data_IF_108391450887
#
_entry.id   IF_108391450887
#
_cell.length_a   1.000
_cell.length_b   1.000
_cell.length_c   1.000
_cell.angle_alpha   90.00
_cell.angle_beta   90.00
_cell.angle_gamma   90.00
#
_symmetry.space_group_name_H-M   'P 1'
#
loop_
_entity.id
_entity.type
_entity.pdbx_description
1 polymer ?
#
# COMPACT_ATOMS: atom_id res chain seq x y z
N UNK A 1 -2.38 -11.28 -13.14
CA UNK A 1 -2.48 -10.36 -11.84
C UNK A 1 -4.36 -11.05 -11.53
N UNK A 2 -4.52 -11.12 -10.10
CA UNK A 2 -5.62 -11.05 -9.32
C UNK A 2 -5.99 -9.15 -8.85
N UNK A 3 -6.88 -9.30 -9.38
CA UNK A 3 -7.44 -7.65 -8.72
C UNK A 3 -8.14 -8.13 -7.21
N UNK A 4 -7.87 -6.99 -6.86
CA UNK A 4 -8.20 -6.49 -5.61
C UNK A 4 -9.98 -6.30 -5.62
N UNK A 5 -10.34 -6.91 -4.48
CA UNK A 5 -12.13 -7.30 -4.71
C UNK A 5 -12.77 -6.78 -3.81
N UNK A 6 -12.05 -6.36 -2.60
CA UNK A 6 -12.58 -6.06 -1.67
C UNK A 6 -12.47 -4.31 -1.80
N UNK A 7 -11.75 -3.85 -2.87
CA UNK A 7 -11.90 -2.09 -2.80
C UNK A 7 -12.78 -1.96 -4.00
N UNK A 8 -13.64 -1.00 -3.19
CA UNK A 8 -15.07 -0.29 -4.07
C UNK A 8 -14.92 0.88 -4.06
N UNK A 9 -13.96 2.06 -4.98
CA UNK A 9 -14.43 3.21 -5.08
C UNK A 9 -15.98 3.81 -5.44
N UNK A 10 -16.10 4.80 -4.32
CA UNK A 10 -17.38 5.61 -5.12
C UNK A 10 -17.64 6.02 -6.11
N UNK A 11 -18.65 7.00 -6.35
CA UNK A 11 -18.61 7.52 -7.62
C UNK A 11 -17.96 8.80 -7.45
N UNK A 12 -17.57 9.74 -6.64
CA UNK A 12 -16.59 10.88 -6.69
C UNK A 12 -15.22 10.20 -6.16
N UNK A 13 -14.68 9.01 -5.95
CA UNK A 13 -13.32 8.71 -5.71
C UNK A 13 -12.41 7.99 -6.63
N UNK A 14 -11.64 8.05 -6.52
CA UNK A 14 -10.46 7.43 -7.74
C UNK A 14 -10.02 6.16 -6.92
N UNK A 15 -9.35 5.91 -7.93
CA UNK A 15 -8.66 4.61 -7.28
C UNK A 15 -7.41 5.22 -6.94
N UNK A 16 -7.28 4.31 -5.63
CA UNK A 16 -6.25 4.82 -4.77
C UNK A 16 -4.55 4.29 -5.44
N UNK A 17 -3.92 5.66 -5.22
CA UNK A 17 -2.36 5.66 -5.47
C UNK A 17 -1.31 5.08 -4.80
N UNK A 18 -0.16 4.03 -4.87
CA UNK A 18 0.75 3.49 -4.31
C UNK A 18 1.97 3.92 -4.05
N UNK A 19 2.68 4.38 -3.78
CA UNK A 19 4.13 4.62 -4.10
C UNK A 19 4.95 3.77 -3.11
N UNK A 20 6.03 3.55 -4.04
CA UNK A 20 7.19 2.60 -3.80
C UNK A 20 8.19 3.04 -3.38
N UNK A 21 9.23 2.75 -2.67
CA UNK A 21 10.32 3.53 -2.35
C UNK A 21 11.80 2.25 -1.65
N UNK A 22 12.43 2.20 -2.50
CA UNK A 22 13.36 0.74 -2.23
C UNK A 22 14.75 1.42 -2.21
N UNK A 23 15.27 1.25 -0.83
CA UNK A 23 16.62 1.58 -1.24
C UNK A 23 17.75 1.03 -1.61
N UNK A 24 18.77 1.27 -1.87
CA UNK A 24 19.70 0.76 -2.51
C UNK A 24 20.61 0.23 -2.14
N UNK A 25 19.84 -1.24 -1.64
CA UNK A 25 21.10 -2.07 -0.62
C UNK A 25 19.79 -3.25 -0.87
N UNK A 26 21.14 -4.13 -1.01
CA UNK A 26 20.49 -5.67 -1.05
C UNK A 26 20.17 -6.44 0.50
N UNK A 27 18.88 -6.48 0.53
CA UNK A 27 18.20 -7.00 1.95
C UNK A 27 17.86 -8.41 1.37
N UNK A 28 19.04 -9.83 1.81
CA UNK A 28 18.32 -10.69 1.79
C UNK A 28 17.39 -11.66 2.41
N UNK A 29 16.05 -12.27 1.87
CA UNK A 29 15.05 -12.40 2.54
C UNK A 29 15.43 -13.55 3.68
N UNK A 30 16.51 -14.95 3.65
CA UNK A 30 17.06 -15.03 4.66
C UNK A 30 17.46 -14.68 5.96
N UNK A 31 18.66 -13.74 5.15
CA UNK A 31 18.68 -13.12 6.78
C UNK A 31 17.69 -12.40 7.29
N UNK A 32 16.96 -11.89 6.64
CA UNK A 32 15.41 -11.38 7.66
C UNK A 32 14.74 -12.03 8.22
N UNK A 33 14.48 -13.55 7.64
CA UNK A 33 13.86 -14.45 8.05
C UNK A 33 14.97 -15.20 9.71
N UNK A 34 16.16 -14.97 9.33
CA UNK A 34 17.09 -15.25 10.32
C UNK A 34 17.56 -14.69 11.43
N UNK A 35 17.30 -13.10 11.20
CA UNK A 35 17.29 -12.47 12.27
C UNK A 35 15.69 -12.30 13.41
N UNK A 36 14.78 -12.69 12.63
CA UNK A 36 13.40 -12.91 12.79
C UNK A 36 13.49 -14.38 14.00
N UNK A 37 13.48 -14.97 13.37
CA UNK A 37 13.80 -16.53 14.08
C UNK A 37 15.09 -16.13 15.67
N UNK A 38 15.95 -15.55 15.22
CA UNK A 38 16.58 -15.03 16.29
C UNK A 38 16.32 -14.07 17.24
N UNK A 39 15.18 -13.74 16.90
CA UNK A 39 13.89 -12.50 18.27
C UNK A 39 14.11 -11.37 17.98
N UNK A 40 14.14 -11.19 16.60
CA UNK A 40 14.04 -9.50 15.73
C UNK A 40 12.80 -9.67 15.53
N UNK A 41 11.71 -10.30 16.80
CA UNK A 41 9.94 -9.78 16.13
C UNK A 41 9.67 -8.44 16.70
N UNK A 42 8.29 -8.48 15.76
CA UNK A 42 7.40 -7.45 16.29
C UNK A 42 6.83 -8.23 17.99
N UNK A 43 5.65 -7.27 18.11
CA UNK A 43 4.96 -7.74 19.62
C UNK A 43 3.96 -8.55 18.73
N UNK A 44 4.04 -9.91 19.35
CA UNK A 44 3.77 -11.11 19.52
C UNK A 44 2.08 -11.16 19.48
N UNK A 45 1.19 -11.23 17.93
CA UNK A 45 0.03 -11.12 17.57
C UNK A 45 -0.76 -10.04 17.21
N UNK A 46 0.41 -8.94 17.27
CA UNK A 46 -0.09 -7.80 16.61
C UNK A 46 -0.45 -7.89 15.28
N UNK A 47 0.51 -8.40 14.05
CA UNK A 47 0.60 -8.39 12.91
C UNK A 47 -0.56 -9.63 12.31
N UNK A 48 -0.91 -10.37 13.02
CA UNK A 48 -2.34 -11.60 12.48
C UNK A 48 -3.43 -10.63 13.34
N UNK A 49 -3.45 -10.31 14.41
CA UNK A 49 -4.72 -9.52 14.69
C UNK A 49 -5.61 -8.29 14.09
N UNK A 50 -4.22 -7.51 13.55
CA UNK A 50 -4.33 -6.75 12.48
C UNK A 50 -4.88 -6.86 10.69
N UNK A 51 -4.25 -7.93 10.73
CA UNK A 51 -4.67 -8.59 9.12
C UNK A 51 -6.16 -9.59 8.95
N UNK A 52 -6.26 -9.97 10.34
CA UNK A 52 -7.59 -10.73 10.66
C UNK A 52 -9.00 -10.21 10.39
N UNK A 53 -8.86 -8.43 11.63
CA UNK A 53 -9.55 -7.65 11.16
C UNK A 53 -9.55 -6.53 9.62
N UNK A 54 -8.70 -6.06 9.10
CA UNK A 54 -8.53 -5.93 8.11
C UNK A 54 -8.66 -6.43 7.03
N UNK A 55 -8.63 -7.96 7.22
CA UNK A 55 -9.08 -8.82 6.17
C UNK A 55 -10.81 -9.37 5.95
N UNK A 56 -10.98 -9.26 7.40
CA UNK A 56 -13.05 -8.65 7.83
C UNK A 56 -13.76 -7.63 6.97
N UNK A 57 -13.00 -6.32 7.58
CA UNK A 57 -13.22 -5.36 6.89
C UNK A 57 -13.03 -5.06 5.40
N UNK A 58 -12.82 -5.85 4.86
CA UNK A 58 -11.84 -5.42 2.85
C UNK A 58 -13.04 -6.21 2.45
N UNK A 59 -13.21 -7.68 3.43
CA UNK A 59 -13.87 -8.61 2.46
C UNK A 59 -15.42 -8.14 2.06
N UNK A 60 -16.13 -6.94 3.43
CA UNK A 60 -17.17 -6.54 3.50
C UNK A 60 -17.19 -5.48 2.26
N UNK A 61 -16.49 -4.95 1.91
CA UNK A 61 -16.17 -3.90 0.79
C UNK A 61 -15.78 -2.77 1.19
N UNK A 62 -14.93 -1.57 1.03
CA UNK A 62 -13.88 -0.47 1.32
C UNK A 62 -14.31 0.25 0.36
N UNK A 63 -14.41 1.81 0.64
CA UNK A 63 -14.06 2.71 -0.53
C UNK A 63 -12.72 3.01 -0.11
N UNK A 64 -12.20 4.07 -1.57
CA UNK A 64 -11.09 4.30 -1.44
C UNK A 64 -10.66 5.40 -0.10
N UNK A 65 -11.53 6.16 0.17
CA UNK A 65 -11.68 6.52 1.53
C UNK A 65 -10.94 6.07 2.58
N UNK A 66 -11.90 4.49 2.85
CA UNK A 66 -11.86 4.08 3.90
C UNK A 66 -10.38 2.91 3.78
N UNK A 67 -9.79 2.87 2.43
CA UNK A 67 -9.12 1.77 2.24
C UNK A 67 -7.36 3.02 2.97
N UNK A 68 -7.78 4.15 2.43
CA UNK A 68 -6.33 5.20 2.92
C UNK A 68 -6.40 5.24 4.47
N UNK A 69 -7.88 5.58 5.05
CA UNK A 69 -7.75 5.75 6.91
C UNK A 69 -7.31 4.33 7.41
N UNK A 70 -7.03 2.89 6.30
CA UNK A 70 -6.49 1.87 7.52
C UNK A 70 -4.89 1.77 6.69
N UNK A 71 -4.74 2.92 6.07
CA UNK A 71 -3.04 1.98 5.73
C UNK A 71 -2.31 1.99 6.75
N UNK A 72 -2.67 2.77 7.84
CA UNK A 72 -2.03 2.15 9.41
C UNK A 72 -1.80 1.04 9.08
N UNK A 73 -2.92 0.23 9.58
CA UNK A 73 -2.80 -0.87 10.28
C UNK A 73 -2.41 -2.02 9.27
N UNK A 74 -2.28 -2.01 7.97
CA UNK A 74 -1.58 -2.71 6.97
C UNK A 74 -0.43 -2.26 7.13
N UNK A 75 0.55 -0.70 7.40
CA UNK A 75 1.52 -1.11 7.72
C UNK A 75 1.93 -1.44 8.88
N UNK A 76 0.85 -1.46 10.12
CA UNK A 76 1.30 -2.36 11.54
C UNK A 76 0.99 -3.99 10.66
N UNK A 77 0.76 -4.44 9.78
CA UNK A 77 0.25 -6.08 9.39
C UNK A 77 1.75 -6.88 9.09
N UNK A 78 2.55 -6.26 9.30
CA UNK A 78 4.21 -6.77 8.46
C UNK A 78 4.96 -7.10 10.07
N UNK A 79 5.20 -8.00 10.59
CA UNK A 79 5.57 -9.11 11.57
C UNK A 79 7.26 -8.83 11.61
N UNK A 80 7.80 -9.20 9.75
CA UNK A 80 9.18 -8.48 9.38
C UNK A 80 10.03 -7.59 9.44
N UNK A 81 8.81 -6.46 9.75
CA UNK A 81 9.74 -4.84 10.02
C UNK A 81 10.79 -4.59 11.36
N UNK A 82 10.61 -5.07 12.25
CA UNK A 82 11.76 -5.37 13.10
C UNK A 82 12.88 -6.02 13.02
N UNK A 83 13.07 -7.39 12.24
CA UNK A 83 14.25 -7.79 11.48
C UNK A 83 14.31 -7.39 10.43
N UNK A 84 14.18 -6.61 9.39
CA UNK A 84 14.27 -5.92 8.27
C UNK A 84 14.80 -4.75 8.61
N UNK A 85 14.37 -3.95 10.11
CA UNK A 85 15.71 -2.82 10.74
C UNK A 85 16.57 -3.30 10.98
N UNK A 86 16.88 -4.72 11.70
CA UNK A 86 17.79 -5.03 11.95
C UNK A 86 18.73 -5.41 10.78
N UNK A 87 18.68 -5.66 10.30
CA UNK A 87 19.42 -6.53 8.48
C UNK A 87 20.03 -5.32 8.18
N UNK A 88 19.42 -4.05 7.83
CA UNK A 88 19.53 -3.37 7.13
C UNK A 88 19.36 -2.03 7.46
N UNK A 89 20.95 -1.48 7.45
CA UNK A 89 21.43 -0.20 8.39
C UNK A 89 20.61 0.94 7.91
N UNK A 90 20.11 1.64 8.70
CA UNK A 90 19.39 2.84 8.11
C UNK A 90 17.77 2.95 8.40
N UNK A 91 17.71 2.06 7.75
CA UNK A 91 16.13 1.49 7.35
C UNK A 91 14.98 1.74 8.44
N UNK A 92 15.26 1.69 9.58
CA UNK A 92 14.29 2.16 10.74
C UNK A 92 14.48 3.61 10.78
N UNK A 93 15.51 4.58 10.49
CA UNK A 93 15.67 6.12 10.99
C UNK A 93 14.99 6.29 9.32
N UNK A 94 15.28 6.16 8.08
CA UNK A 94 14.62 6.39 6.74
C UNK A 94 13.04 6.24 6.66
N UNK A 95 12.57 4.96 6.82
CA UNK A 95 10.86 4.90 7.01
C UNK A 95 10.46 5.68 8.05
N UNK A 96 11.22 6.16 9.07
CA UNK A 96 10.87 7.46 10.43
C UNK A 96 10.69 8.87 9.60
N UNK A 97 11.87 8.85 9.03
CA UNK A 97 12.26 9.97 7.60
C UNK A 97 10.89 10.29 6.44
N UNK A 98 10.77 9.23 6.12
CA UNK A 98 9.87 8.93 5.14
C UNK A 98 8.31 9.38 5.88
N UNK A 99 7.49 8.89 7.21
CA UNK A 99 6.65 8.70 7.43
C UNK A 99 6.58 10.28 7.70
N UNK A 100 7.56 11.02 8.21
CA UNK A 100 7.36 12.83 8.25
C UNK A 100 7.60 13.42 7.34
N UNK A 101 8.24 13.10 6.53
CA UNK A 101 8.28 13.84 5.20
C UNK A 101 6.69 13.63 4.55
N UNK A 102 6.09 12.85 3.79
CA UNK A 102 5.05 11.85 3.82
C UNK A 102 3.80 12.58 4.43
N UNK A 103 3.63 12.63 5.61
CA UNK A 103 2.55 12.39 6.72
C UNK A 103 1.52 11.48 6.32
N UNK A 104 2.30 10.19 6.26
CA UNK A 104 1.27 9.07 5.64
C UNK A 104 2.02 7.84 6.66
N UNK A 105 1.07 6.70 7.26
CA UNK A 105 2.21 5.36 7.92
C UNK A 105 2.64 4.69 6.14
N UNK A 106 3.76 4.08 6.80
CA UNK A 106 5.10 3.46 6.22
C UNK A 106 4.98 2.37 5.98
N UNK A 107 4.12 1.54 5.39
CA UNK A 107 4.72 -0.11 5.49
C UNK A 107 5.95 -0.52 4.86
N UNK A 108 6.05 -2.14 5.19
CA UNK A 108 7.17 -2.68 4.50
C UNK A 108 6.90 -3.83 3.59
N UNK A 109 6.61 -3.66 2.31
CA UNK A 109 6.66 -4.79 1.46
C UNK A 109 7.62 -5.88 1.70
N UNK A 110 6.71 -7.09 2.07
CA UNK A 110 7.57 -8.35 2.38
C UNK A 110 8.58 -8.36 3.43
N UNK A 111 10.08 -9.07 3.15
CA UNK A 111 11.15 -8.80 3.84
C UNK A 111 11.39 -7.71 3.38
N UNK A 112 11.47 -6.70 2.44
CA UNK A 112 12.01 -5.68 2.35
C UNK A 112 13.19 -5.80 1.48
N UNK A 113 13.53 -4.68 1.17
CA UNK A 113 13.81 -3.54 1.77
C UNK A 113 12.72 -1.91 1.33
N UNK A 114 11.94 -2.52 0.19
CA UNK A 114 11.10 -1.73 0.07
C UNK A 114 10.18 -1.25 0.36
N UNK A 115 9.73 0.09 1.08
CA UNK A 115 9.10 0.19 1.59
C UNK A 115 7.42 1.00 0.93
N UNK A 116 6.16 1.49 1.38
CA UNK A 116 5.14 1.93 0.55
C UNK A 116 4.41 2.56 1.22
N UNK A 117 3.79 3.46 0.90
CA UNK A 117 1.93 4.46 1.43
C UNK A 117 1.35 4.61 -0.29
N UNK A 118 0.33 4.71 1.24
CA UNK A 118 -1.20 4.59 0.38
C UNK A 118 -1.91 5.90 0.29
N UNK A 119 -2.18 6.54 -0.98
CA UNK A 119 -2.96 7.63 -1.43
C UNK A 119 -4.10 7.75 -2.19
N UNK A 120 -4.60 8.85 -1.73
CA UNK A 120 -6.36 8.71 -2.48
C UNK A 120 -6.50 8.64 -3.79
N UNK A 121 -5.24 9.17 -4.41
CA UNK A 121 -5.15 8.85 -6.13
C UNK A 121 -3.76 8.67 -6.36
N UNK A 122 -3.52 8.24 -7.89
CA UNK A 122 -2.11 7.75 -8.34
C UNK A 122 -1.61 9.43 -8.82
N UNK A 123 -2.31 10.51 -8.85
CA UNK A 123 -1.80 12.11 -9.14
C UNK A 123 -1.23 11.95 -7.86
N UNK A 124 -1.54 12.20 -6.09
CA UNK A 124 -1.09 12.27 -5.14
C UNK A 124 -0.15 11.11 -4.94
N UNK A 125 0.37 10.12 -5.42
CA UNK A 125 1.55 9.45 -5.24
C UNK A 125 2.53 9.99 -6.04
N UNK A 126 2.02 10.05 -7.41
CA UNK A 126 3.07 11.02 -8.02
C UNK A 126 3.71 12.54 -7.81
N UNK A 127 3.25 13.27 -7.24
CA UNK A 127 2.97 14.29 -6.17
C UNK A 127 4.20 14.13 -5.00
N UNK A 128 3.91 12.69 -4.40
CA UNK A 128 5.00 12.47 -3.23
C UNK A 128 6.03 11.80 -4.07
N UNK A 129 6.10 10.75 -4.72
CA UNK A 129 7.15 10.59 -5.28
C UNK A 129 8.05 11.86 -5.78
N UNK A 130 7.50 12.66 -6.23
CA UNK A 130 8.74 14.03 -6.68
C UNK A 130 9.42 14.75 -5.64
N UNK A 131 8.09 14.59 -4.25
CA UNK A 131 8.86 15.61 -3.27
C UNK A 131 9.55 14.72 -2.57
N UNK A 132 9.66 12.87 -3.05
CA UNK A 132 10.79 12.02 -1.95
C UNK A 132 11.99 12.05 -2.85
N UNK A 133 11.59 12.57 -4.19
CA UNK A 133 12.93 12.32 -5.14
C UNK A 133 13.63 14.02 -4.62
N UNK A 134 13.00 14.82 -4.74
CA UNK A 134 13.85 16.36 -4.40
C UNK A 134 14.26 16.40 -3.05
N UNK A 135 13.51 15.43 -1.61
CA UNK A 135 14.32 15.32 -0.49
C UNK A 135 15.56 14.49 -0.50
N UNK A 136 15.21 13.72 -1.05
CA UNK A 136 17.07 12.72 -1.62
C UNK A 136 17.80 13.42 -2.13
N UNK A 137 17.56 13.98 -3.41
CA UNK A 137 18.68 15.26 -4.19
C UNK A 137 19.04 16.36 -3.31
N UNK A 138 18.78 16.98 -2.66
CA UNK A 138 19.24 17.70 -1.49
C UNK A 138 19.33 17.26 -0.39
N UNK A 139 19.62 16.08 -0.06
CA UNK A 139 20.11 15.50 1.12
C UNK A 139 19.30 15.52 2.51
N UNK A 140 18.05 16.00 2.22
CA UNK A 140 16.88 16.67 3.78
C UNK A 140 16.69 14.94 3.97
N UNK A 141 16.70 14.11 2.70
CA UNK A 141 16.30 12.58 3.44
C UNK A 141 17.46 12.07 3.10
N UNK A 142 17.86 11.01 3.96
CA UNK A 142 19.31 9.95 3.95
C UNK A 142 18.60 8.80 3.60
N UNK A 143 18.79 8.07 2.38
CA UNK A 143 18.48 6.85 1.98
C UNK A 143 19.43 5.63 2.70
N UNK A 144 19.39 4.89 2.97
CA UNK A 144 20.35 3.18 2.90
C UNK A 144 21.02 3.09 1.78
N UNK A 145 22.07 2.91 1.56
CA UNK A 145 22.83 2.48 0.36
C UNK A 145 23.65 3.77 -0.16
N UNK A 146 24.60 2.97 -1.10
CA UNK A 146 25.57 4.37 -1.90
C UNK A 146 24.59 5.17 -2.74
N UNK A 147 23.64 4.49 -3.27
CA UNK A 147 22.47 5.09 -4.63
C UNK A 147 21.15 5.92 -4.43
N UNK A 148 21.09 6.07 -5.14
CA UNK A 148 19.42 6.59 -4.69
C UNK A 148 18.47 5.96 -4.42
N UNK A 149 17.65 5.37 -4.01
CA UNK A 149 16.41 4.56 -3.81
C UNK A 149 15.51 5.03 -4.87
N UNK A 150 15.23 3.46 -5.56
CA UNK A 150 13.81 3.36 -6.16
C UNK A 150 13.01 4.14 -5.83
N UNK A 151 12.51 5.08 -6.82
CA UNK A 151 10.91 5.71 -6.07
C UNK A 151 10.10 5.64 -7.24
N UNK A 152 8.91 5.27 -6.96
CA UNK A 152 7.46 5.20 -8.13
C UNK A 152 6.21 5.06 -7.71
N UNK A 153 5.43 5.71 -8.34
CA UNK A 153 3.73 6.20 -8.00
C UNK A 153 3.05 4.82 -9.09
N UNK A 154 2.64 4.02 -8.62
CA UNK A 154 1.81 3.04 -9.53
C UNK A 154 0.30 2.46 -8.90
N UNK A 155 -0.28 1.75 -9.13
CA UNK A 155 -2.12 1.85 -8.80
C UNK A 155 -2.02 0.41 -8.32
N UNK A 156 -3.31 0.42 -8.04
CA UNK A 156 -3.61 -1.11 -7.47
C UNK A 156 -4.58 -1.70 -8.73
N UNK A 157 -4.49 -2.77 -9.16
CA UNK A 157 -5.58 -3.49 -9.98
C UNK A 157 -6.68 -4.15 -8.78
N UNK A 158 -7.31 -3.27 -9.42
CA UNK A 158 -9.14 -3.08 -8.77
C UNK A 158 -10.02 -4.20 -9.99
N UNK A 159 -10.65 -4.68 -9.45
CA UNK A 159 -11.95 -5.39 -10.24
C UNK A 159 -12.67 -4.30 -10.58
N UNK A 160 -12.77 -3.93 -12.07
CA UNK A 160 -13.75 -3.26 -12.74
C UNK A 160 -15.16 -3.93 -12.97
N UNK A 161 -15.84 -3.90 -11.66
CA UNK A 161 -17.21 -4.45 -12.25
C UNK A 161 -17.91 -3.38 -11.44
N UNK A 162 -18.85 -3.45 -12.02
CA UNK A 162 -20.77 -1.84 -11.82
C UNK A 162 -20.04 -0.57 -12.15
N UNK A 163 -19.57 -0.54 -13.05
CA UNK A 163 -20.02 0.59 -14.13
C UNK A 163 -20.71 0.31 -15.20
N UNK A 164 -20.74 -1.12 -15.43
CA UNK A 164 -21.24 -0.92 -17.24
C UNK A 164 -22.79 -1.74 -16.88
N UNK A 165 -23.38 -1.40 -16.00
CA UNK A 165 -24.70 -2.36 -15.90
C UNK A 165 -26.33 -1.31 -15.93
N UNK A 166 -26.26 -0.17 -16.04
CA UNK A 166 -26.73 0.96 -15.86
C UNK A 166 -27.38 1.84 -17.38
N UNK A 167 -26.83 0.79 -18.75
CA UNK A 167 -27.42 1.40 -19.66
C UNK A 167 -27.77 -0.14 -20.76
N UNK A 168 -28.74 -0.27 -20.17
CA UNK A 168 -29.86 -1.15 -21.50
C UNK A 168 -31.13 -1.12 -20.42
N UNK A 169 -31.67 0.01 -20.79
CA UNK A 169 -32.90 -0.71 -20.42
C UNK A 169 -33.62 -1.59 -21.62
N UNK A 170 -34.80 -2.64 -21.50
CA UNK A 170 -34.98 -3.15 -22.53
C UNK A 170 -36.51 -2.53 -22.51
N UNK A 171 -36.74 -1.60 -23.45
CA UNK A 171 -38.17 -1.40 -23.43
C UNK A 171 -39.29 -2.25 -23.27
N UNK A 172 -40.24 -2.42 -22.70
CA UNK A 172 -41.18 -3.04 -22.63
C UNK A 172 -42.49 -3.33 -23.99
N UNK A 173 -41.91 -3.96 -24.70
CA UNK A 173 -42.79 -4.92 -25.55
C UNK A 173 -44.03 -5.05 -25.46
N UNK A 174 -45.59 -4.41 -25.95
CA UNK A 174 -46.92 -4.16 -25.65
C UNK A 174 -46.94 -5.62 -26.06
N UNK A 175 -47.57 -6.34 -25.61
CA UNK A 175 -48.31 -7.59 -26.12
C UNK A 175 -49.29 -7.55 -24.88
N UNK A 176 -50.93 -6.82 -25.94
CA UNK A 176 -52.25 -7.20 -25.32
C UNK A 176 -52.86 -7.04 -26.59
N UNK A 177 -53.05 -8.65 -27.16
CA UNK A 177 -54.09 -9.34 -27.37
C UNK A 177 -55.80 -8.94 -27.99
N UNK A 178 -55.73 -9.65 -29.34
CA UNK A 178 -56.53 -9.95 -29.82
C UNK A 178 -56.99 -11.12 -30.43
N UNK A 179 -57.90 -12.02 -29.91
CA UNK A 179 -58.76 -12.60 -30.91
C UNK A 179 -60.35 -12.03 -30.89
#
# INVERSE_FOLDING_TARGET
VRPLRGLRPLPAEHEPGLLLVTPAVAAHTDAVFAAWADGAMGQPGVAARSSEHFASEFGSGMSTRQFVERAGVLAASNDLLPAAGAVVDGLVAFRRALARLLARPIGLSGSGPTLWAIYPSPDDADEAAASVRAAVATGFLAAPGDDPPFVAATTFLISADIRDATLTDPTPTDHRRDP
#
